data_IF_704985958256
#
_entry.id   IF_704985958256
#
_cell.length_a   1.000
_cell.length_b   1.000
_cell.length_c   1.000
_cell.angle_alpha   90.00
_cell.angle_beta   90.00
_cell.angle_gamma   90.00
#
_symmetry.space_group_name_H-M   'P 1'
#
loop_
_entity.id
_entity.type
_entity.pdbx_description
1 polymer ?
#
# COMPACT_ATOMS: atom_id res chain seq x y z
N UNK A 1 32.02 -34.05 -33.46
CA UNK A 1 31.11 -32.84 -32.37
C UNK A 1 30.14 -32.75 -33.33
N UNK A 2 29.54 -33.46 -32.75
CA UNK A 2 28.02 -33.55 -32.64
C UNK A 2 26.97 -32.39 -32.76
N UNK A 3 26.12 -31.85 -33.69
CA UNK A 3 25.23 -30.56 -33.81
C UNK A 3 23.89 -30.85 -33.27
N UNK A 4 23.69 -32.27 -32.31
CA UNK A 4 22.40 -32.56 -32.05
C UNK A 4 21.41 -31.72 -30.72
N UNK A 5 22.00 -30.52 -30.40
CA UNK A 5 21.38 -29.60 -29.18
C UNK A 5 20.56 -28.57 -30.02
N UNK A 6 19.72 -29.19 -31.32
CA UNK A 6 18.78 -28.27 -31.68
C UNK A 6 17.70 -28.31 -30.46
N UNK A 7 17.77 -27.06 -29.36
CA UNK A 7 16.80 -27.00 -28.60
C UNK A 7 15.64 -26.65 -29.98
N UNK A 8 14.50 -26.71 -29.45
CA UNK A 8 13.30 -26.64 -30.17
C UNK A 8 13.06 -25.00 -29.99
N UNK A 9 13.28 -24.01 -30.99
CA UNK A 9 12.61 -23.00 -31.17
C UNK A 9 11.35 -23.03 -31.53
N UNK A 10 10.85 -22.20 -30.54
CA UNK A 10 9.38 -22.07 -30.32
C UNK A 10 8.76 -21.61 -31.59
N UNK A 11 7.66 -22.08 -31.82
CA UNK A 11 7.17 -21.13 -33.08
C UNK A 11 6.47 -19.69 -32.53
N UNK A 12 6.42 -19.04 -33.87
CA UNK A 12 6.33 -17.57 -33.56
C UNK A 12 4.78 -17.06 -32.85
N UNK A 13 3.69 -18.05 -33.06
CA UNK A 13 2.60 -17.98 -32.44
C UNK A 13 2.65 -18.37 -30.56
N UNK A 14 3.25 -19.27 -30.59
CA UNK A 14 3.41 -20.20 -29.28
C UNK A 14 4.05 -18.65 -28.22
N UNK A 15 5.12 -18.25 -28.65
CA UNK A 15 5.92 -17.32 -28.08
C UNK A 15 4.92 -16.24 -27.86
N UNK A 16 4.39 -15.50 -28.59
CA UNK A 16 3.10 -14.40 -28.38
C UNK A 16 2.05 -14.87 -28.21
N UNK A 17 1.56 -16.00 -27.52
CA UNK A 17 0.39 -16.42 -26.86
C UNK A 17 0.95 -16.52 -25.40
N UNK A 18 2.33 -17.07 -25.24
CA UNK A 18 2.84 -16.94 -23.48
C UNK A 18 3.26 -15.41 -23.25
N UNK A 19 4.03 -14.66 -24.25
CA UNK A 19 4.17 -13.66 -24.26
C UNK A 19 2.87 -12.61 -23.68
N UNK A 20 1.60 -12.82 -24.24
CA UNK A 20 0.57 -11.97 -24.00
C UNK A 20 -0.21 -13.00 -23.05
N UNK A 21 -0.06 -13.59 -22.43
CA UNK A 21 -0.31 -14.60 -21.46
C UNK A 21 0.04 -14.26 -20.46
N UNK A 22 1.34 -13.89 -20.07
CA UNK A 22 1.95 -13.68 -18.62
C UNK A 22 1.27 -12.14 -19.00
N UNK A 23 1.39 -11.24 -19.77
CA UNK A 23 0.72 -9.57 -19.80
C UNK A 23 -0.31 -9.62 -19.19
N UNK A 24 -1.29 -10.71 -19.30
CA UNK A 24 -2.43 -11.07 -18.84
C UNK A 24 -2.66 -11.20 -17.11
N UNK A 25 -1.90 -12.74 -17.08
CA UNK A 25 -1.99 -13.29 -15.80
C UNK A 25 -1.51 -13.02 -14.94
N UNK A 26 0.05 -12.08 -15.10
CA UNK A 26 0.99 -12.00 -14.02
C UNK A 26 0.00 -10.55 -13.01
N UNK A 27 -0.17 -9.29 -14.16
CA UNK A 27 -1.21 -8.36 -13.67
C UNK A 27 -2.78 -9.00 -12.81
N UNK A 28 -3.45 -10.05 -12.91
CA UNK A 28 -4.49 -10.38 -12.76
C UNK A 28 -3.66 -11.14 -11.52
N UNK A 29 -3.07 -11.91 -11.62
CA UNK A 29 -2.64 -12.46 -10.45
C UNK A 29 -2.02 -11.60 -9.16
N UNK A 30 -1.51 -10.69 -9.53
CA UNK A 30 -0.87 -9.49 -8.83
C UNK A 30 -2.13 -8.77 -7.98
N UNK A 31 -3.40 -8.41 -9.11
CA UNK A 31 -4.39 -7.69 -8.69
C UNK A 31 -5.59 -8.31 -7.95
N UNK A 32 -5.91 -9.25 -8.66
CA UNK A 32 -7.30 -10.24 -8.28
C UNK A 32 -6.85 -11.24 -7.15
N UNK A 33 -5.80 -11.96 -7.99
CA UNK A 33 -5.35 -12.83 -6.60
C UNK A 33 -5.07 -12.21 -5.10
N UNK A 34 -4.88 -11.04 -4.95
CA UNK A 34 -4.27 -10.65 -3.78
C UNK A 34 -5.77 -10.09 -2.93
N UNK A 35 -6.64 -9.77 -3.56
CA UNK A 35 -7.99 -9.33 -3.35
C UNK A 35 -8.75 -11.05 -3.34
N UNK A 36 -8.47 -11.85 -4.27
CA UNK A 36 -9.29 -13.02 -3.41
C UNK A 36 -8.29 -13.81 -2.19
N UNK A 37 -7.34 -14.18 -2.13
CA UNK A 37 -6.66 -14.18 -0.88
C UNK A 37 -6.97 -13.07 0.40
N UNK A 38 -7.25 -12.09 0.50
CA UNK A 38 -7.71 -11.11 1.18
C UNK A 38 -9.06 -11.32 1.79
N UNK A 39 -9.86 -11.53 1.02
CA UNK A 39 -11.35 -11.89 1.35
C UNK A 39 -11.58 -13.29 1.86
N UNK A 40 -11.01 -14.76 1.21
CA UNK A 40 -10.57 -15.60 1.84
C UNK A 40 -9.71 -16.19 2.96
N UNK A 41 -8.75 -15.93 3.09
CA UNK A 41 -7.35 -16.25 3.90
C UNK A 41 -7.25 -14.87 4.44
N UNK A 42 -7.83 -14.41 5.51
CA UNK A 42 -7.02 -13.20 6.23
C UNK A 42 -6.13 -13.56 7.30
N UNK A 43 -5.93 -14.88 7.42
CA UNK A 43 -4.89 -15.32 8.13
C UNK A 43 -3.07 -14.80 7.18
N UNK A 44 -3.54 -15.34 6.13
CA UNK A 44 -1.89 -15.08 5.47
C UNK A 44 -1.59 -13.70 4.85
N UNK A 45 -2.29 -12.73 5.43
CA UNK A 45 -2.18 -11.34 4.81
C UNK A 45 -1.15 -10.84 6.54
N UNK A 46 0.25 -10.58 5.92
CA UNK A 46 1.11 -9.81 6.81
C UNK A 46 0.80 -8.36 6.74
N UNK A 47 0.11 -8.07 7.76
CA UNK A 47 -0.74 -6.49 7.39
C UNK A 47 -0.47 -5.93 9.62
N UNK A 48 0.24 -4.69 9.20
CA UNK A 48 0.15 -4.42 10.46
C UNK A 48 -0.95 -3.94 11.09
N UNK A 49 -1.01 -4.33 12.60
CA UNK A 49 -2.30 -4.40 12.90
C UNK A 49 -3.48 -5.32 12.76
N UNK A 50 -3.13 -5.92 12.21
CA UNK A 50 -4.53 -6.98 11.78
C UNK A 50 -5.78 -7.22 11.93
N UNK A 51 -5.52 -7.31 13.40
CA UNK A 51 -6.99 -7.41 13.82
C UNK A 51 -7.59 -6.37 14.78
N UNK A 52 -6.78 -5.41 14.00
CA UNK A 52 -8.23 -4.07 13.78
C UNK A 52 -8.32 -3.84 12.72
N UNK A 53 -7.75 -4.17 11.36
CA UNK A 53 -8.07 -3.89 10.03
C UNK A 53 -9.43 -4.75 9.80
N UNK A 54 -9.24 -5.97 10.19
CA UNK A 54 -9.74 -7.12 9.58
C UNK A 54 -10.94 -7.33 10.49
N UNK A 55 -11.52 -6.47 11.90
CA UNK A 55 -12.09 -6.59 13.02
C UNK A 55 -13.75 -6.83 12.19
N UNK A 56 -14.89 -7.37 12.06
CA UNK A 56 -16.10 -7.95 11.30
C UNK A 56 -16.64 -6.72 10.94
N UNK A 57 -16.56 -5.50 11.81
CA UNK A 57 -17.39 -4.80 11.57
C UNK A 57 -16.79 -3.64 10.35
N UNK A 58 -15.36 -3.85 10.12
CA UNK A 58 -14.48 -2.40 9.53
C UNK A 58 -13.80 -3.62 8.38
N UNK A 59 -13.61 -4.95 8.30
CA UNK A 59 -13.87 -5.35 7.24
C UNK A 59 -13.61 -5.39 5.93
N UNK A 60 -15.37 -4.91 5.67
CA UNK A 60 -15.65 -4.37 3.78
C UNK A 60 -15.06 -3.33 3.79
N UNK A 61 -14.61 -2.48 4.79
CA UNK A 61 -14.38 -0.99 4.41
C UNK A 61 -12.71 -1.09 3.87
N UNK A 62 -12.03 -2.18 4.89
CA UNK A 62 -10.72 -2.59 4.96
C UNK A 62 -10.38 -2.90 3.34
N UNK A 63 -11.10 -4.09 2.79
CA UNK A 63 -11.38 -4.95 1.57
C UNK A 63 -11.34 -4.14 0.62
N UNK A 64 -12.70 -3.04 0.55
CA UNK A 64 -12.49 -1.91 -0.27
C UNK A 64 -11.77 -0.82 -0.30
N UNK A 65 -10.59 -0.65 0.39
CA UNK A 65 -9.79 0.33 0.04
C UNK A 65 -8.74 -1.03 -0.31
N UNK A 66 -8.27 -2.00 0.26
CA UNK A 66 -7.44 -2.63 -0.82
C UNK A 66 -7.23 -2.87 -1.75
N UNK A 67 -8.76 -2.96 -2.66
CA UNK A 67 -9.35 -3.18 -3.96
C UNK A 67 -8.92 -1.57 -4.35
N UNK A 68 -8.65 -0.62 -4.31
CA UNK A 68 -8.42 0.67 -4.46
C UNK A 68 -6.81 1.02 -4.81
N UNK A 69 -6.37 0.39 -3.63
CA UNK A 69 -5.01 0.20 -3.64
C UNK A 69 -3.88 -1.26 -4.27
N UNK A 70 -4.90 -1.70 -4.85
CA UNK A 70 -3.96 -2.75 -6.09
C UNK A 70 -4.31 -2.25 -7.45
N UNK A 71 -5.25 -1.26 -7.64
CA UNK A 71 -5.45 -1.04 -8.68
C UNK A 71 -4.10 -0.37 -9.92
N UNK A 72 -3.44 0.79 -8.53
CA UNK A 72 -1.98 1.41 -9.28
C UNK A 72 -1.20 0.10 -9.20
N UNK A 73 -1.14 -0.32 -8.15
CA UNK A 73 -0.31 -1.58 -8.56
C UNK A 73 -0.21 -2.54 -9.68
N UNK A 74 -1.10 -3.14 -10.55
CA UNK A 74 -1.59 -3.72 -11.17
C UNK A 74 -1.25 -2.95 -13.01
N UNK A 75 -1.33 -1.34 -12.77
CA UNK A 75 -0.64 -0.29 -13.59
C UNK A 75 0.82 -0.26 -13.37
N UNK A 76 1.32 -0.35 -12.23
CA UNK A 76 2.73 -0.37 -12.27
C UNK A 76 3.75 -1.70 -12.72
N UNK A 77 2.80 -2.39 -12.44
CA UNK A 77 3.28 -4.37 -13.42
C UNK A 77 3.35 -4.56 -14.66
N UNK A 78 1.99 -3.63 -15.48
CA UNK A 78 2.08 -3.42 -16.76
C UNK A 78 2.97 -2.65 -17.27
N UNK A 79 2.93 -1.18 -16.70
CA UNK A 79 4.35 -0.39 -16.99
C UNK A 79 4.95 -1.15 -16.92
N UNK A 80 5.66 -1.79 -16.14
CA UNK A 80 7.06 -2.72 -16.27
C UNK A 80 7.06 -3.63 -17.15
N UNK A 81 6.05 -4.38 -17.29
CA UNK A 81 6.41 -5.29 -18.55
C UNK A 81 6.15 -5.29 -19.99
N UNK A 82 5.52 -3.70 -19.91
CA UNK A 82 5.41 -3.15 -21.57
C UNK A 82 7.10 -2.49 -21.58
N UNK A 83 7.40 -1.68 -20.94
CA UNK A 83 8.67 -1.02 -20.73
C UNK A 83 9.59 -2.17 -21.59
N UNK A 84 9.97 -3.51 -20.14
CA UNK A 84 10.65 -4.36 -20.26
C UNK A 84 10.29 -4.89 -22.17
N UNK A 85 9.01 -5.42 -22.71
CA UNK A 85 8.78 -5.50 -24.37
C UNK A 85 8.94 -4.65 -25.23
N UNK A 86 9.14 -3.41 -24.54
CA UNK A 86 9.30 -1.82 -26.22
C UNK A 86 11.32 -2.45 -25.88
N UNK A 87 11.77 -2.60 -24.80
CA UNK A 87 13.47 -2.38 -25.21
C UNK A 87 13.85 -3.47 -25.30
N UNK A 88 13.26 -4.81 -25.68
CA UNK A 88 13.50 -5.91 -26.30
C UNK A 88 13.27 -5.97 -27.60
N UNK A 89 12.06 -5.39 -27.75
CA UNK A 89 12.20 -5.10 -29.69
C UNK A 89 12.61 -3.96 -30.06
N UNK A 90 13.15 -2.82 -29.33
CA UNK A 90 13.92 -1.70 -30.04
C UNK A 90 15.30 -2.47 -29.90
N UNK A 91 15.46 -3.22 -28.91
CA UNK A 91 17.16 -4.28 -29.08
C UNK A 91 17.48 -4.55 -30.63
N UNK A 92 16.13 -5.72 -30.88
CA UNK A 92 16.08 -6.38 -32.10
C UNK A 92 15.97 -5.48 -33.01
N UNK A 93 14.94 -4.47 -33.26
CA UNK A 93 14.54 -3.76 -33.91
C UNK A 93 16.03 -2.53 -34.76
N UNK A 94 16.79 -2.62 -33.63
CA UNK A 94 18.45 -1.60 -33.85
C UNK A 94 17.36 -0.06 -33.63
N UNK A 95 16.12 -0.44 -32.76
CA UNK A 95 16.06 1.09 -32.70
C UNK A 95 16.95 2.41 -31.81
N UNK A 96 17.51 3.32 -32.51
CA UNK A 96 18.07 4.64 -31.74
C UNK A 96 17.68 4.65 -30.50
N UNK A 97 17.28 4.20 -29.16
CA UNK A 97 17.27 4.33 -27.79
C UNK A 97 18.63 5.13 -27.49
N UNK A 98 18.27 6.26 -26.68
CA UNK A 98 19.33 6.33 -25.69
C UNK A 98 19.86 5.37 -24.34
N UNK A 99 21.05 5.30 -24.74
CA UNK A 99 21.59 4.48 -23.39
C UNK A 99 20.91 4.07 -21.98
N UNK A 100 20.83 5.36 -21.83
CA UNK A 100 20.12 5.86 -20.27
C UNK A 100 18.56 5.70 -19.91
N UNK A 101 17.95 5.14 -21.42
CA UNK A 101 16.45 4.81 -21.33
C UNK A 101 16.72 3.61 -20.53
N UNK A 102 17.06 2.60 -20.71
CA UNK A 102 16.37 1.80 -19.59
C UNK A 102 16.51 1.80 -18.09
N UNK A 103 17.53 2.38 -17.82
CA UNK A 103 18.19 2.87 -16.35
C UNK A 103 17.19 4.22 -16.04
N UNK A 104 16.36 4.80 -16.54
CA UNK A 104 15.64 5.75 -16.17
C UNK A 104 14.23 5.65 -15.93
N UNK A 105 13.93 3.93 -17.17
CA UNK A 105 12.74 3.91 -16.72
C UNK A 105 12.58 2.73 -15.60
N UNK A 106 13.93 2.15 -15.26
CA UNK A 106 13.99 1.14 -13.81
C UNK A 106 13.38 2.28 -12.72
N UNK A 107 14.56 3.43 -12.67
CA UNK A 107 14.19 4.47 -11.67
C UNK A 107 12.94 4.89 -11.39
N UNK A 108 12.23 5.12 -12.50
CA UNK A 108 11.26 5.48 -12.78
C UNK A 108 10.16 4.67 -11.43
N UNK A 109 10.21 3.20 -12.01
CA UNK A 109 9.29 2.16 -11.64
C UNK A 109 9.62 1.82 -9.88
N UNK A 110 10.73 1.87 -9.86
CA UNK A 110 11.04 1.65 -8.23
C UNK A 110 10.48 3.09 -7.93
N UNK A 111 10.55 4.34 -7.91
CA UNK A 111 10.36 5.42 -7.62
C UNK A 111 8.58 5.66 -7.14
N UNK A 112 8.28 4.90 -8.43
CA UNK A 112 6.97 4.47 -7.90
C UNK A 112 6.29 3.42 -7.69
N UNK A 113 7.33 1.94 -7.41
CA UNK A 113 6.69 1.05 -6.23
C UNK A 113 6.97 1.58 -5.12
N UNK A 114 8.13 2.55 -4.85
CA UNK A 114 8.51 2.54 -3.09
C UNK A 114 7.20 4.07 -2.46
N UNK A 115 6.89 4.94 -3.62
CA UNK A 115 5.88 5.59 -3.83
C UNK A 115 4.43 4.75 -3.29
N UNK A 116 4.09 3.99 -3.96
CA UNK A 116 2.71 2.85 -3.62
C UNK A 116 2.95 2.12 -2.46
N UNK A 117 4.38 1.71 -1.95
CA UNK A 117 4.08 0.91 -0.50
C UNK A 117 4.12 2.05 0.32
N UNK A 118 5.08 3.28 0.26
CA UNK A 118 4.82 4.01 1.31
C UNK A 118 3.19 4.92 1.65
N UNK A 119 2.31 4.65 0.48
CA UNK A 119 1.08 4.73 0.24
C UNK A 119 0.13 3.37 1.03
N UNK A 120 0.82 2.77 0.75
CA UNK A 120 -0.18 1.64 1.77
C UNK A 120 0.07 1.45 2.90
N UNK A 121 1.55 1.63 3.42
CA UNK A 121 1.94 1.75 5.23
C UNK A 121 1.72 2.72 5.66
N UNK A 122 1.15 4.67 4.76
CA UNK A 122 0.61 5.05 5.44
C UNK A 122 -1.24 4.63 5.65
N UNK A 123 -1.70 3.98 4.97
CA UNK A 123 -3.16 3.88 4.65
C UNK A 123 -3.33 3.19 6.25
N UNK A 124 -2.62 1.64 6.29
CA UNK A 124 -3.07 0.92 7.19
C UNK A 124 -2.05 1.15 8.67
N UNK A 125 -1.12 2.20 8.80
CA UNK A 125 -0.68 3.01 10.29
C UNK A 125 -2.70 3.25 11.09
N UNK A 126 -2.45 2.93 12.20
CA UNK A 126 -3.37 3.01 13.36
C UNK A 126 -3.90 4.40 13.07
N UNK A 127 -4.67 4.70 13.52
CA UNK A 127 -5.10 6.53 14.11
C UNK A 127 -4.75 6.45 15.55
N UNK A 128 -3.86 6.84 15.81
CA UNK A 128 -3.05 6.42 16.79
C UNK A 128 -1.99 7.07 17.81
N UNK A 129 -2.12 8.62 17.73
CA UNK A 129 -1.15 9.50 18.76
C UNK A 129 -2.02 10.80 18.78
N UNK A 130 -1.96 11.55 18.27
CA UNK A 130 -1.90 12.97 17.87
C UNK A 130 -3.63 13.43 18.16
N UNK A 131 -4.50 12.71 18.43
CA UNK A 131 -5.91 13.03 18.83
C UNK A 131 -6.15 13.19 20.11
N UNK A 132 -5.35 12.73 20.72
CA UNK A 132 -5.65 12.14 22.41
C UNK A 132 -4.63 13.52 22.82
N UNK A 133 -3.99 14.20 22.48
CA UNK A 133 -2.71 15.28 22.74
C UNK A 133 -3.81 16.61 22.80
N UNK A 134 -5.04 16.56 22.23
CA UNK A 134 -5.39 18.17 22.13
C UNK A 134 -6.99 18.09 23.18
N UNK A 135 -7.13 17.17 23.84
CA UNK A 135 -8.09 16.88 24.67
C UNK A 135 -7.58 17.40 26.57
N UNK A 136 -6.31 17.45 26.37
CA UNK A 136 -5.34 17.72 28.09
C UNK A 136 -5.41 19.61 28.32
N UNK A 137 -5.82 19.94 27.57
CA UNK A 137 -6.07 21.77 27.31
C UNK A 137 -6.97 22.04 28.05
N UNK A 138 -7.72 21.48 28.80
CA UNK A 138 -8.69 21.93 30.15
C UNK A 138 -7.83 22.94 30.88
N UNK A 139 -7.77 24.02 31.39
CA UNK A 139 -7.11 24.63 32.41
C UNK A 139 -7.79 23.89 33.50
N UNK A 140 -6.49 23.27 34.85
CA UNK A 140 -7.35 23.07 36.18
C UNK A 140 -8.05 24.20 36.53
N UNK A 141 -9.57 23.51 36.84
CA UNK A 141 -10.72 24.50 37.64
C UNK A 141 -9.82 24.63 38.76
N UNK A 142 -9.69 26.28 39.16
CA UNK A 142 -9.17 26.95 40.06
C UNK A 142 -9.66 26.08 41.47
N UNK A 143 -8.80 25.93 42.62
CA UNK A 143 -8.72 25.88 43.55
C UNK A 143 -8.74 26.47 44.51
N UNK A 144 -9.63 27.17 44.65
CA UNK A 144 -9.19 28.70 44.86
C UNK A 144 -10.53 29.75 45.77
N UNK A 145 -11.16 28.64 46.36
CA UNK A 145 -13.00 28.91 47.10
C UNK A 145 -12.22 28.94 48.79
N UNK A 146 -11.34 30.15 49.50
CA UNK A 146 -11.57 30.18 50.28
C UNK A 146 -12.84 29.77 51.27
N UNK A 147 -13.38 28.95 51.72
CA UNK A 147 -14.58 29.31 52.96
C UNK A 147 -14.33 29.86 54.25
N UNK A 148 -14.39 31.00 54.06
CA UNK A 148 -14.01 32.27 55.91
C UNK A 148 -15.00 31.65 56.14
N UNK A 149 -14.40 31.01 57.69
CA UNK A 149 -15.07 30.96 58.82
C UNK A 149 -16.04 31.85 59.47
N UNK A 150 -17.18 31.82 59.29
CA UNK A 150 -17.72 32.32 59.50
C UNK A 150 -17.61 32.72 61.48
N UNK A 151 -17.06 33.83 61.90
CA UNK A 151 -16.85 34.28 63.13
C UNK A 151 -17.85 34.30 64.06
N UNK A 152 -17.97 33.55 65.45
CA UNK A 152 -19.26 33.33 66.12
C UNK A 152 -19.20 35.12 67.27
N UNK A 153 -20.31 35.49 66.93
CA UNK A 153 -21.21 36.71 67.59
C UNK A 153 -20.98 36.23 69.34
N UNK A 154 -20.51 36.94 69.78
CA UNK A 154 -20.59 36.93 71.31
C UNK A 154 -20.84 38.79 72.15
N UNK A 155 -22.17 38.44 72.40
CA UNK A 155 -22.41 39.33 73.21
C UNK A 155 -21.84 40.98 73.43
N UNK A 156 -23.08 41.67 73.62
CA UNK A 156 -23.09 41.71 75.09
C UNK A 156 -24.77 42.25 76.00
N UNK A 157 -25.04 41.95 76.60
CA UNK A 157 -26.29 41.78 77.47
C UNK A 157 -27.19 43.03 77.86
N UNK A 158 -28.43 43.03 78.03
CA UNK A 158 -29.26 43.88 78.96
C UNK A 158 -30.49 43.10 79.21
#
# INVERSE_FOLDING_TARGET
MDPSHGGKAWSRDAYLAISLGMGVLVPAMCTWGVALIARHFTGALNMPNKDYWMAPERRASTLATLGRLLWPLGLLIVLAQAGSTVMTLASVMHWPLPAEAPIAGGVLWVVGMVAWVGVVLRTFRLPGRASMSFSSSLPPATPGARQRPRAPHRRPGR
#
